data_IF_746225085847
#
_entry.id   IF_746225085847
#
_cell.length_a   1.000
_cell.length_b   1.000
_cell.length_c   1.000
_cell.angle_alpha   90.00
_cell.angle_beta   90.00
_cell.angle_gamma   90.00
#
_symmetry.space_group_name_H-M   'P 1'
#
loop_
_entity.id
_entity.type
_entity.pdbx_description
1 polymer ?
#
# COMPACT_ATOMS: atom_id res chain seq x y z
N UNK A 1 -29.03 42.42 39.46
CA UNK A 1 -30.08 42.44 37.98
C UNK A 1 -29.32 42.17 37.07
N UNK A 2 -29.51 41.16 36.25
CA UNK A 2 -30.80 40.43 35.69
C UNK A 2 -30.05 39.29 34.93
N UNK A 3 -30.30 38.05 35.01
CA UNK A 3 -29.94 36.79 34.24
C UNK A 3 -30.78 36.59 33.04
N UNK A 4 -30.06 36.03 32.15
CA UNK A 4 -30.86 35.47 30.75
C UNK A 4 -30.19 34.01 30.95
N UNK A 5 -31.18 32.97 30.96
CA UNK A 5 -31.20 31.66 30.80
C UNK A 5 -31.27 31.10 29.26
N UNK A 6 -30.80 30.59 28.39
CA UNK A 6 -31.18 30.42 27.27
C UNK A 6 -30.93 29.09 27.03
N UNK A 7 -32.56 28.24 26.92
CA UNK A 7 -32.51 26.44 27.02
C UNK A 7 -32.20 26.19 25.63
N UNK A 8 -31.54 25.18 25.75
CA UNK A 8 -31.13 24.82 24.50
C UNK A 8 -32.83 23.42 24.10
N UNK A 9 -33.44 23.05 23.16
CA UNK A 9 -34.42 22.32 22.80
C UNK A 9 -33.21 21.07 22.16
N UNK A 10 -33.79 20.01 23.21
CA UNK A 10 -33.85 18.63 21.88
C UNK A 10 -35.09 18.35 21.88
N UNK A 11 -34.53 17.83 20.15
CA UNK A 11 -35.30 17.69 19.11
C UNK A 11 -34.75 15.79 19.14
N UNK A 12 -35.46 14.87 19.15
CA UNK A 12 -35.44 13.86 19.11
C UNK A 12 -36.07 13.15 18.30
N UNK A 13 -36.17 12.68 17.24
CA UNK A 13 -36.82 12.58 15.95
C UNK A 13 -36.13 10.44 15.50
N UNK A 14 -37.26 9.89 15.90
CA UNK A 14 -37.37 8.51 16.19
C UNK A 14 -37.55 8.18 14.68
N UNK A 15 -37.29 7.29 14.13
CA UNK A 15 -37.71 6.87 12.91
C UNK A 15 -37.99 5.44 13.42
N UNK A 16 -38.93 4.49 13.05
CA UNK A 16 -39.18 3.28 12.95
C UNK A 16 -39.40 2.59 11.71
N UNK A 17 -38.97 1.24 11.27
CA UNK A 17 -38.47 0.69 9.79
C UNK A 17 -39.78 -0.71 10.41
N UNK A 18 -40.31 -0.39 9.72
CA UNK A 18 -41.36 -1.38 9.72
C UNK A 18 -40.77 -2.58 8.41
N UNK A 19 -40.58 -3.97 8.88
CA UNK A 19 -40.40 -4.68 7.98
C UNK A 19 -41.78 -5.54 7.58
N UNK A 20 -41.50 -5.66 6.12
CA UNK A 20 -42.63 -6.46 5.64
C UNK A 20 -41.98 -7.66 4.66
N UNK A 21 -41.92 -8.77 5.35
CA UNK A 21 -41.87 -9.81 4.55
C UNK A 21 -43.13 -10.93 3.96
N UNK A 22 -42.64 -11.20 2.57
CA UNK A 22 -43.13 -12.04 1.60
C UNK A 22 -43.03 -13.01 0.71
N UNK A 23 -42.97 -13.98 1.24
CA UNK A 23 -42.86 -15.81 1.18
C UNK A 23 -43.36 -15.88 -0.02
N UNK A 24 -43.38 -16.34 -1.59
CA UNK A 24 -43.82 -17.51 -1.76
C UNK A 24 -43.32 -18.37 -2.98
N UNK A 25 -43.58 -19.58 -2.48
CA UNK A 25 -42.63 -20.83 -3.37
C UNK A 25 -43.80 -21.17 -4.30
N UNK A 26 -42.94 -21.62 -5.42
CA UNK A 26 -43.76 -22.37 -6.25
C UNK A 26 -42.05 -23.48 -7.31
N UNK A 27 -42.88 -24.84 -7.17
CA UNK A 27 -42.43 -26.23 -6.96
C UNK A 27 -42.27 -26.38 -8.71
N UNK A 28 -41.72 -27.16 -9.41
CA UNK A 28 -42.23 -27.84 -11.07
C UNK A 28 -40.95 -28.14 -11.31
N UNK A 29 -41.14 -29.77 -11.18
CA UNK A 29 -40.16 -30.85 -11.80
C UNK A 29 -40.88 -30.90 -13.37
N UNK A 30 -40.04 -31.97 -14.22
CA UNK A 30 -39.51 -32.90 -14.47
C UNK A 30 -38.92 -33.00 -15.20
N UNK A 31 -37.87 -33.95 -15.62
CA UNK A 31 -37.57 -35.35 -16.54
C UNK A 31 -37.29 -35.19 -18.18
N UNK A 32 -36.41 -35.92 -18.42
CA UNK A 32 -35.87 -36.18 -19.81
C UNK A 32 -34.84 -36.97 -20.22
N UNK A 33 -35.09 -37.74 -19.85
CA UNK A 33 -33.40 -38.77 -20.67
C UNK A 33 -33.60 -38.99 -22.09
N UNK A 34 -32.35 -39.08 -22.68
CA UNK A 34 -31.98 -40.44 -23.20
C UNK A 34 -30.46 -40.41 -24.61
N UNK A 35 -30.00 -41.55 -24.11
CA UNK A 35 -28.94 -41.98 -24.74
C UNK A 35 -28.84 -41.89 -26.30
N UNK A 36 -27.63 -41.90 -27.02
CA UNK A 36 -27.88 -41.82 -28.19
C UNK A 36 -26.21 -42.06 -28.71
N UNK A 37 -25.51 -43.39 -28.33
CA UNK A 37 -24.57 -44.15 -29.11
C UNK A 37 -24.17 -43.78 -30.65
N UNK A 38 -22.89 -43.23 -31.06
CA UNK A 38 -22.32 -44.11 -31.89
C UNK A 38 -21.04 -43.80 -32.83
N UNK A 39 -19.82 -43.90 -32.12
CA UNK A 39 -18.66 -44.85 -33.18
C UNK A 39 -18.50 -44.57 -34.83
N UNK A 40 -17.27 -44.61 -35.66
CA UNK A 40 -16.80 -44.37 -36.63
C UNK A 40 -15.33 -43.85 -36.41
N UNK A 41 -14.48 -44.69 -36.26
CA UNK A 41 -12.92 -45.07 -36.59
C UNK A 41 -12.30 -44.46 -38.43
N UNK A 42 -11.49 -43.91 -38.21
CA UNK A 42 -10.56 -43.91 -39.71
C UNK A 42 -9.37 -43.33 -39.43
N UNK A 43 -8.29 -43.55 -39.07
CA UNK A 43 -6.99 -43.24 -39.87
C UNK A 43 -6.70 -42.80 -41.14
N UNK A 44 -5.66 -41.56 -41.25
CA UNK A 44 -4.64 -41.94 -42.30
C UNK A 44 -3.50 -41.06 -42.03
N UNK A 45 -2.43 -41.90 -42.12
CA UNK A 45 -0.65 -41.33 -41.85
C UNK A 45 -0.26 -40.33 -43.22
N UNK A 46 -0.04 -39.24 -43.41
CA UNK A 46 1.13 -38.86 -44.24
C UNK A 46 1.72 -38.38 -43.80
N UNK A 47 3.03 -38.64 -43.93
CA UNK A 47 4.70 -38.26 -43.06
C UNK A 47 5.51 -36.92 -44.30
N UNK A 48 5.73 -36.04 -43.96
CA UNK A 48 6.64 -35.20 -44.68
C UNK A 48 7.40 -34.15 -44.12
N UNK A 49 8.63 -34.62 -43.91
CA UNK A 49 9.87 -33.73 -43.28
C UNK A 49 9.97 -32.01 -44.20
N UNK A 50 10.66 -31.16 -43.21
CA UNK A 50 10.83 -29.92 -42.72
C UNK A 50 11.88 -29.47 -44.18
N UNK A 51 11.61 -28.49 -44.40
CA UNK A 51 11.90 -27.56 -44.87
C UNK A 51 12.13 -26.21 -44.36
N UNK A 52 13.44 -25.91 -44.27
CA UNK A 52 14.03 -24.54 -43.06
C UNK A 52 13.86 -23.58 -44.06
N UNK A 53 13.33 -22.69 -43.72
CA UNK A 53 13.27 -21.14 -44.36
C UNK A 53 13.76 -20.52 -42.66
N UNK A 54 14.52 -19.58 -42.83
CA UNK A 54 14.91 -18.28 -42.12
C UNK A 54 13.90 -17.60 -41.89
N UNK A 55 12.90 -17.13 -40.69
CA UNK A 55 12.36 -16.36 -40.80
C UNK A 55 13.16 -15.12 -40.23
N UNK A 56 13.55 -14.12 -40.99
CA UNK A 56 13.94 -13.02 -40.41
C UNK A 56 13.12 -12.54 -39.57
N UNK A 57 13.47 -11.97 -38.27
CA UNK A 57 13.18 -11.46 -37.41
C UNK A 57 12.67 -10.05 -37.71
N UNK A 58 11.08 -9.61 -37.75
CA UNK A 58 10.94 -8.43 -37.97
C UNK A 58 10.72 -7.95 -36.97
N UNK A 59 11.00 -6.74 -36.23
CA UNK A 59 11.02 -5.75 -35.57
C UNK A 59 9.49 -5.79 -34.90
N UNK A 60 9.07 -5.63 -33.98
CA UNK A 60 7.36 -5.40 -33.40
C UNK A 60 7.15 -3.92 -34.12
N UNK A 61 6.49 -4.03 -34.96
CA UNK A 61 5.88 -2.28 -35.91
C UNK A 61 5.21 -1.86 -34.54
N UNK A 62 5.11 -0.67 -33.75
CA UNK A 62 4.14 0.01 -33.35
C UNK A 62 2.90 0.19 -33.84
N UNK A 63 2.22 -0.41 -33.44
CA UNK A 63 0.85 -0.65 -34.07
C UNK A 63 -0.41 0.11 -33.66
N UNK A 64 -0.56 1.07 -32.80
CA UNK A 64 -1.38 2.14 -32.27
C UNK A 64 -2.18 2.02 -33.31
N UNK A 65 -3.56 1.96 -33.34
CA UNK A 65 -4.87 2.07 -34.59
C UNK A 65 -4.88 3.39 -34.20
N UNK A 66 -4.55 4.52 -35.27
CA UNK A 66 -4.78 6.03 -35.57
C UNK A 66 -6.24 5.94 -35.03
N UNK A 67 -6.42 6.83 -33.76
CA UNK A 67 -7.79 7.16 -33.83
C UNK A 67 -9.23 5.95 -33.05
N UNK A 68 -8.07 4.94 -32.11
CA UNK A 68 -8.66 4.09 -30.84
C UNK A 68 -8.91 5.36 -29.74
N UNK A 69 -10.20 4.55 -28.98
CA UNK A 69 -10.35 5.33 -28.17
C UNK A 69 -10.94 4.32 -26.50
N UNK A 70 -9.82 4.61 -25.53
CA UNK A 70 -10.27 3.74 -24.50
C UNK A 70 -10.84 4.63 -23.18
N UNK A 71 -11.58 4.10 -23.26
CA UNK A 71 -12.29 4.02 -21.00
C UNK A 71 -11.46 3.86 -19.88
N UNK A 72 -11.35 5.21 -18.87
CA UNK A 72 -10.67 5.49 -18.08
C UNK A 72 -11.35 5.50 -16.98
N UNK A 73 -11.15 5.13 -15.94
CA UNK A 73 -12.00 5.19 -14.48
C UNK A 73 -10.98 5.16 -13.66
N UNK A 74 -11.02 6.44 -12.42
CA UNK A 74 -10.05 6.79 -11.69
C UNK A 74 -10.88 7.04 -11.16
N UNK A 75 -10.65 6.81 -9.56
CA UNK A 75 -11.13 7.56 -8.15
C UNK A 75 -10.36 9.21 -8.23
N UNK A 76 -11.66 9.59 -7.36
CA UNK A 76 -11.61 11.08 -6.83
C UNK A 76 -11.16 10.90 -5.42
N UNK A 77 -10.03 11.58 -5.00
CA UNK A 77 -8.98 11.47 -4.10
C UNK A 77 -8.62 12.59 -3.50
N UNK A 78 -8.16 13.25 -2.35
CA UNK A 78 -7.52 14.73 -1.73
C UNK A 78 -7.10 15.28 -2.76
N UNK A 79 -6.78 14.43 -4.24
CA UNK A 79 -5.87 15.10 -4.85
C UNK A 79 -6.57 15.74 -6.39
N UNK A 80 -7.96 15.99 -5.80
CA UNK A 80 -8.93 16.13 -7.19
C UNK A 80 -8.93 15.24 -8.16
N UNK A 81 -9.70 15.07 -8.99
CA UNK A 81 -9.77 14.35 -10.34
C UNK A 81 -9.40 15.33 -11.64
N UNK A 82 -8.72 16.63 -11.45
CA UNK A 82 -8.22 17.28 -12.70
C UNK A 82 -7.33 17.23 -12.86
N UNK A 83 -6.22 16.48 -12.69
CA UNK A 83 -5.02 15.65 -12.68
C UNK A 83 -5.18 14.88 -13.84
N UNK A 84 -6.32 13.88 -13.65
CA UNK A 84 -6.52 12.72 -14.76
C UNK A 84 -6.96 13.22 -16.16
N UNK A 85 -7.48 14.76 -16.24
CA UNK A 85 -7.72 14.67 -17.50
C UNK A 85 -7.07 15.92 -18.18
N UNK A 86 -6.32 16.32 -17.11
CA UNK A 86 -4.97 16.85 -17.94
C UNK A 86 -3.62 15.80 -18.48
N UNK A 87 -3.57 15.15 -17.59
CA UNK A 87 -3.20 13.53 -17.95
C UNK A 87 -3.55 12.72 -19.40
N UNK A 88 -4.88 12.75 -19.47
CA UNK A 88 -5.40 12.16 -20.45
C UNK A 88 -4.95 12.79 -21.99
N UNK A 89 -5.38 14.24 -21.57
CA UNK A 89 -5.30 15.16 -22.92
C UNK A 89 -3.60 15.00 -23.21
N UNK A 90 -2.80 15.06 -22.81
CA UNK A 90 -0.80 14.54 -22.55
C UNK A 90 -0.84 13.34 -23.46
N UNK A 91 -1.55 12.57 -22.93
CA UNK A 91 -1.46 10.91 -23.18
C UNK A 91 -1.95 11.41 -24.97
N UNK A 92 -3.36 12.23 -25.21
CA UNK A 92 -3.80 11.32 -26.51
C UNK A 92 -2.81 12.96 -27.74
N UNK A 93 -1.99 13.66 -27.37
CA UNK A 93 -1.69 14.32 -27.80
C UNK A 93 -0.38 13.84 -28.30
N UNK A 94 0.20 12.85 -27.44
CA UNK A 94 1.40 12.18 -27.84
C UNK A 94 1.12 11.20 -29.01
N UNK A 95 0.02 10.41 -28.29
CA UNK A 95 -0.24 8.97 -29.24
C UNK A 95 -1.56 8.72 -29.57
N UNK A 96 -2.35 10.16 -29.93
CA UNK A 96 -3.33 10.16 -31.01
C UNK A 96 -4.30 9.22 -30.60
N UNK A 97 -4.16 8.54 -29.47
CA UNK A 97 -5.51 7.59 -28.61
C UNK A 97 -6.24 8.71 -27.88
N UNK A 98 -7.57 8.57 -28.03
CA UNK A 98 -8.45 9.31 -27.33
C UNK A 98 -8.56 8.46 -26.19
N UNK A 99 -9.24 9.59 -25.48
CA UNK A 99 -9.14 9.00 -23.56
C UNK A 99 -10.93 9.39 -23.27
N UNK A 100 -11.19 8.52 -22.68
CA UNK A 100 -13.19 8.92 -22.55
C UNK A 100 -12.89 8.46 -20.89
N UNK A 101 -12.92 9.64 -19.91
CA UNK A 101 -12.66 9.29 -18.64
C UNK A 101 -14.18 9.54 -17.58
N UNK A 102 -13.96 8.08 -16.99
CA UNK A 102 -14.67 8.32 -15.62
C UNK A 102 -14.13 8.97 -14.41
N UNK A 103 -14.38 10.09 -13.70
CA UNK A 103 -13.71 10.08 -12.32
C UNK A 103 -15.22 10.26 -11.35
N UNK A 104 -14.75 9.59 -10.02
CA UNK A 104 -15.79 9.77 -9.24
C UNK A 104 -15.38 9.31 -7.41
N UNK A 105 -15.66 9.84 -6.46
CA UNK A 105 -15.14 9.63 -4.89
C UNK A 105 -15.81 8.46 -4.49
N UNK A 106 -16.85 8.35 -5.49
CA UNK A 106 -17.63 6.64 -5.05
C UNK A 106 -17.68 5.87 -6.57
N UNK A 107 -16.30 5.67 -7.49
CA UNK A 107 -16.09 4.66 -8.17
C UNK A 107 -17.05 3.42 -8.24
N UNK A 108 -16.62 2.89 -7.60
CA UNK A 108 -16.70 1.77 -7.23
C UNK A 108 -18.76 1.29 -7.44
N UNK A 109 -19.58 2.39 -7.07
CA UNK A 109 -20.94 2.51 -7.59
C UNK A 109 -21.19 3.34 -8.80
N UNK A 110 -20.54 3.52 -8.95
CA UNK A 110 -20.99 4.50 -10.51
C UNK A 110 -20.16 3.64 -11.99
N UNK A 111 -19.07 2.78 -11.65
CA UNK A 111 -18.51 1.68 -12.87
C UNK A 111 -19.13 -0.12 -12.14
N UNK A 112 -19.70 0.07 -11.25
CA UNK A 112 -20.37 -1.40 -11.12
C UNK A 112 -21.01 -2.26 -11.23
N UNK A 113 -21.88 -1.16 -11.71
CA UNK A 113 -23.26 -1.61 -12.57
C UNK A 113 -23.14 -2.13 -14.30
N UNK A 114 -22.22 -1.76 -14.87
CA UNK A 114 -21.96 -1.78 -15.97
C UNK A 114 -20.92 -3.15 -16.01
N UNK A 115 -20.43 -2.87 -15.13
CA UNK A 115 -19.12 -4.42 -14.94
C UNK A 115 -19.49 -5.41 -14.67
N UNK A 116 -21.16 -5.73 -14.18
CA UNK A 116 -21.75 -6.63 -13.70
C UNK A 116 -22.42 -6.96 -15.14
N UNK A 117 -22.94 -6.39 -16.30
CA UNK A 117 -23.24 -6.25 -17.41
C UNK A 117 -22.07 -7.14 -18.26
N UNK A 118 -20.99 -6.88 -17.70
CA UNK A 118 -19.37 -7.63 -19.04
C UNK A 118 -18.90 -6.02 -19.78
N UNK A 119 -19.48 -4.79 -19.35
CA UNK A 119 -19.08 -3.62 -19.84
C UNK A 119 -17.98 -3.26 -19.07
N UNK A 120 -16.53 -3.20 -19.55
CA UNK A 120 -15.37 -2.75 -18.46
C UNK A 120 -14.68 -1.57 -18.93
N UNK A 121 -14.58 -0.46 -18.08
CA UNK A 121 -13.46 0.21 -18.29
C UNK A 121 -12.33 -0.55 -18.81
N UNK A 122 -11.43 0.09 -19.83
CA UNK A 122 -10.12 -0.63 -20.47
C UNK A 122 -8.90 -0.51 -19.24
N UNK A 123 -9.06 0.76 -18.24
CA UNK A 123 -8.12 1.17 -17.38
C UNK A 123 -8.65 1.68 -16.32
N UNK A 124 -8.28 0.98 -14.79
CA UNK A 124 -9.10 1.46 -13.91
C UNK A 124 -8.08 1.63 -12.79
N UNK A 125 -8.07 2.99 -12.11
CA UNK A 125 -7.40 3.35 -11.18
C UNK A 125 -7.57 3.89 -9.56
N UNK A 126 -7.86 2.36 -8.87
CA UNK A 126 -8.26 2.09 -7.62
C UNK A 126 -7.70 1.65 -7.46
N UNK A 127 -7.13 1.90 -5.52
CA UNK A 127 -6.82 0.80 -4.66
C UNK A 127 -6.96 -0.66 -4.06
N UNK A 128 -6.04 -1.37 -3.50
CA UNK A 128 -6.66 -2.33 -2.82
C UNK A 128 -6.94 -1.55 -1.45
N UNK A 129 -7.80 -2.70 -0.65
CA UNK A 129 -7.91 -2.67 0.65
C UNK A 129 -9.19 -1.64 1.42
N UNK A 130 -10.04 -0.94 -0.14
CA UNK A 130 -11.19 -0.93 -0.14
C UNK A 130 -12.25 -1.13 0.56
N UNK A 131 -13.08 -0.36 1.29
CA UNK A 131 -14.84 -0.81 1.73
C UNK A 131 -15.48 -1.85 0.67
N UNK A 132 -15.60 -1.33 -0.79
CA UNK A 132 -16.04 -1.83 -1.80
C UNK A 132 -15.94 -3.45 -2.00
N UNK A 133 -14.40 -3.36 -2.23
CA UNK A 133 -13.48 -4.58 -2.25
C UNK A 133 -14.04 -4.72 -3.69
N UNK A 134 -14.00 -3.48 -4.81
CA UNK A 134 -13.58 -3.92 -6.28
C UNK A 134 -12.50 -4.94 -7.12
N UNK A 135 -11.52 -4.34 -6.10
CA UNK A 135 -10.66 -4.73 -7.13
C UNK A 135 -9.97 -5.80 -6.51
N UNK A 136 -10.58 -6.22 -5.05
CA UNK A 136 -10.46 -8.00 -4.43
C UNK A 136 -11.15 -8.64 -5.31
N UNK A 137 -12.26 -8.24 -5.77
CA UNK A 137 -13.02 -8.92 -6.31
C UNK A 137 -12.65 -9.45 -7.42
N UNK A 138 -12.25 -8.99 -8.31
CA UNK A 138 -11.02 -8.57 -9.70
C UNK A 138 -10.45 -10.08 -10.07
N UNK A 139 -9.42 -9.65 -8.55
CA UNK A 139 -8.13 -10.79 -7.94
C UNK A 139 -8.66 -11.41 -7.78
N UNK A 140 -9.48 -12.10 -6.98
CA UNK A 140 -10.14 -13.27 -6.18
C UNK A 140 -10.87 -14.34 -7.70
N UNK A 141 -11.49 -13.23 -8.64
CA UNK A 141 -12.36 -13.91 -10.04
C UNK A 141 -11.00 -14.46 -11.40
N UNK A 142 -9.55 -14.20 -11.23
CA UNK A 142 -8.86 -13.90 -11.98
C UNK A 142 -8.94 -13.07 -13.13
N UNK A 143 -9.71 -11.78 -12.88
CA UNK A 143 -10.24 -11.22 -14.05
C UNK A 143 -9.58 -9.74 -14.62
N UNK A 144 -8.35 -10.18 -13.75
CA UNK A 144 -7.20 -8.93 -14.02
C UNK A 144 -6.63 -9.19 -14.83
N UNK A 145 -6.02 -8.55 -16.09
CA UNK A 145 -5.06 -8.77 -17.30
C UNK A 145 -3.86 -8.95 -16.43
N UNK A 146 -2.84 -9.53 -17.30
CA UNK A 146 -1.33 -9.56 -16.75
C UNK A 146 -1.08 -8.67 -17.93
N UNK A 147 -0.18 -7.07 -17.21
CA UNK A 147 0.65 -6.55 -17.61
C UNK A 147 1.96 -6.58 -17.26
N UNK A 148 2.54 -7.68 -16.89
CA UNK A 148 4.32 -7.78 -16.66
C UNK A 148 5.52 -7.02 -18.22
N UNK A 149 4.73 -7.22 -19.63
CA UNK A 149 5.50 -6.53 -20.56
C UNK A 149 5.23 -5.12 -20.63
N UNK A 150 4.20 -4.48 -20.06
CA UNK A 150 3.97 -2.99 -19.66
C UNK A 150 5.81 -2.82 -19.19
N UNK A 151 6.20 -3.21 -18.06
CA UNK A 151 7.65 -2.94 -17.66
C UNK A 151 8.41 -2.88 -18.38
N UNK A 152 8.26 -3.59 -19.46
CA UNK A 152 9.37 -3.46 -20.59
C UNK A 152 9.04 -2.51 -21.91
N UNK A 153 7.91 -2.04 -21.95
CA UNK A 153 7.68 -0.54 -22.91
C UNK A 153 8.16 0.32 -22.81
N UNK A 154 8.79 1.05 -23.73
CA UNK A 154 9.32 2.20 -24.05
C UNK A 154 7.98 2.78 -23.71
N UNK A 155 8.09 3.72 -23.02
CA UNK A 155 7.28 5.03 -22.40
C UNK A 155 6.84 6.03 -23.50
N UNK A 156 5.33 5.87 -24.19
CA UNK A 156 5.05 6.62 -25.51
C UNK A 156 5.89 8.83 -25.04
N UNK A 157 6.55 8.96 -26.02
CA UNK A 157 7.51 10.33 -26.07
C UNK A 157 8.68 10.34 -25.35
N UNK A 158 9.00 8.81 -24.91
CA UNK A 158 10.45 8.93 -24.01
C UNK A 158 11.46 7.68 -24.76
N UNK A 159 12.55 7.91 -24.49
CA UNK A 159 13.44 6.26 -24.78
C UNK A 159 13.62 5.52 -23.51
N UNK A 160 13.45 5.78 -22.80
CA UNK A 160 12.94 5.16 -21.25
C UNK A 160 12.02 3.85 -21.19
N UNK A 161 12.10 3.08 -20.92
CA UNK A 161 11.17 1.91 -20.92
C UNK A 161 10.72 1.95 -19.01
N UNK A 162 9.34 1.45 -18.88
CA UNK A 162 8.59 1.69 -17.58
C UNK A 162 9.21 1.50 -16.38
N UNK A 163 10.16 0.43 -16.53
CA UNK A 163 10.75 -0.36 -15.12
C UNK A 163 11.68 0.39 -14.74
N UNK A 164 12.47 1.04 -15.82
CA UNK A 164 13.51 2.03 -15.62
C UNK A 164 13.32 2.92 -14.79
N UNK A 165 12.08 3.62 -14.66
CA UNK A 165 11.99 4.40 -13.62
C UNK A 165 11.30 4.07 -12.66
N UNK A 166 10.98 3.00 -12.42
CA UNK A 166 9.35 2.54 -10.70
C UNK A 166 10.90 2.63 -10.13
N UNK A 167 10.91 2.61 -9.11
CA UNK A 167 11.73 2.59 -7.60
C UNK A 167 11.83 1.35 -7.46
N UNK A 168 13.11 0.63 -6.75
CA UNK A 168 13.13 -0.88 -6.59
C UNK A 168 12.07 -0.95 -4.96
N UNK A 169 11.30 -2.12 -5.20
CA UNK A 169 10.36 -2.94 -3.89
C UNK A 169 9.17 -2.88 -4.77
N UNK A 170 8.25 -1.61 -5.54
CA UNK A 170 6.93 -1.46 -5.90
C UNK A 170 6.45 -2.89 -6.90
N UNK A 171 7.15 -3.29 -7.78
CA UNK A 171 6.96 -4.57 -8.69
C UNK A 171 7.43 -6.01 -8.30
N UNK A 172 7.09 -5.35 -6.77
CA UNK A 172 8.18 -7.04 -5.94
C UNK A 172 7.40 -7.66 -4.82
N UNK A 173 5.73 -7.27 -4.91
CA UNK A 173 5.04 -7.31 -3.95
C UNK A 173 3.68 -8.31 -4.06
N UNK A 174 2.89 -8.39 -3.03
CA UNK A 174 1.58 -8.91 -3.43
C UNK A 174 0.55 -8.04 -3.90
N UNK A 175 0.84 -6.77 -3.90
CA UNK A 175 -0.35 -5.90 -3.78
C UNK A 175 0.36 -5.15 -5.77
N UNK A 176 1.14 -6.06 -6.44
CA UNK A 176 1.38 -5.47 -7.73
C UNK A 176 1.28 -6.97 -8.13
N UNK A 177 1.22 -7.89 -7.66
CA UNK A 177 1.18 -9.34 -7.90
C UNK A 177 0.40 -10.28 -7.10
N UNK A 178 -0.99 -10.40 -6.95
CA UNK A 178 -1.49 -11.00 -6.07
C UNK A 178 -1.86 -12.43 -6.35
N UNK A 179 -1.59 -12.93 -7.15
CA UNK A 179 -1.52 -14.44 -7.61
C UNK A 179 0.27 -15.17 -7.38
N UNK A 180 0.92 -14.18 -6.90
CA UNK A 180 2.24 -15.18 -6.48
C UNK A 180 2.88 -15.68 -7.95
N UNK A 181 2.56 -16.07 -8.68
CA UNK A 181 3.20 -16.02 -10.25
C UNK A 181 3.91 -15.58 -10.71
N UNK A 182 4.92 -14.30 -10.36
CA UNK A 182 5.93 -13.77 -10.88
C UNK A 182 5.62 -12.71 -12.11
N UNK A 183 4.31 -12.59 -12.27
CA UNK A 183 4.06 -11.19 -13.20
C UNK A 183 3.66 -10.13 -11.83
N UNK A 184 2.96 -9.37 -13.04
CA UNK A 184 2.54 -7.85 -13.06
C UNK A 184 0.85 -7.63 -13.01
N UNK A 185 0.31 -7.63 -12.49
CA UNK A 185 -1.26 -7.34 -12.87
C UNK A 185 -1.75 -5.78 -12.26
N UNK A 186 -1.29 -5.12 -10.89
CA UNK A 186 -1.80 -3.59 -10.59
C UNK A 186 -0.19 -2.98 -10.96
N UNK A 187 -0.56 -2.37 -11.89
CA UNK A 187 0.42 -1.32 -11.62
C UNK A 187 0.83 -0.16 -10.28
N UNK A 188 1.78 0.61 -9.97
CA UNK A 188 1.84 1.11 -8.60
C UNK A 188 1.84 2.46 -9.29
N UNK A 189 1.03 3.07 -8.53
CA UNK A 189 0.53 4.42 -8.56
C UNK A 189 0.59 5.53 -7.59
N UNK A 190 -0.06 6.17 -7.16
CA UNK A 190 0.53 6.88 -5.75
C UNK A 190 0.91 6.80 -4.36
N UNK A 191 1.63 6.82 -4.08
CA UNK A 191 2.58 6.47 -2.64
C UNK A 191 3.00 7.38 -1.78
N UNK A 192 2.64 6.99 -0.44
CA UNK A 192 3.02 7.91 0.75
C UNK A 192 4.25 6.96 1.46
N UNK A 193 5.60 7.55 1.54
CA UNK A 193 6.13 6.93 2.42
C UNK A 193 5.83 7.07 3.89
N UNK A 194 6.30 6.08 4.48
CA UNK A 194 6.22 5.93 6.22
C UNK A 194 8.00 5.84 6.25
N UNK A 195 7.89 6.36 7.76
CA UNK A 195 9.56 6.02 8.30
C UNK A 195 9.38 6.63 9.90
N UNK A 196 10.90 6.55 9.97
CA UNK A 196 11.07 7.42 11.20
C UNK A 196 11.54 8.74 11.05
N UNK A 197 10.06 9.39 11.63
CA UNK A 197 10.70 11.44 11.61
C UNK A 197 11.16 11.87 13.14
N UNK A 198 12.00 12.48 13.22
CA UNK A 198 12.65 13.31 13.70
C UNK A 198 13.13 14.67 13.40
N UNK A 199 13.82 15.13 14.65
CA UNK A 199 14.48 16.43 14.49
C UNK A 199 15.24 16.58 13.96
N UNK A 200 15.92 17.14 13.31
CA UNK A 200 17.32 16.86 12.28
C UNK A 200 17.90 18.13 12.86
N UNK A 201 17.25 18.98 13.28
CA UNK A 201 18.02 20.18 14.19
C UNK A 201 18.52 19.89 14.66
N UNK A 202 18.16 18.94 15.98
CA UNK A 202 18.42 18.71 17.06
C UNK A 202 19.93 17.50 16.63
N UNK A 203 19.70 16.92 15.83
CA UNK A 203 20.75 15.75 15.93
C UNK A 203 22.31 16.48 14.97
N UNK A 204 21.92 17.53 14.45
CA UNK A 204 22.80 18.86 13.60
C UNK A 204 23.31 18.91 15.16
N UNK A 205 22.50 19.95 15.86
CA UNK A 205 23.05 20.44 17.11
C UNK A 205 24.18 19.42 18.14
N UNK A 206 23.80 18.55 18.39
CA UNK A 206 24.25 17.49 18.98
C UNK A 206 25.27 17.01 18.52
N UNK A 207 25.78 16.80 16.85
CA UNK A 207 26.80 16.05 16.54
C UNK A 207 26.36 14.42 16.12
N UNK A 208 24.99 14.50 16.42
CA UNK A 208 24.51 12.40 16.25
C UNK A 208 24.45 12.54 14.54
N UNK A 209 24.44 11.57 14.48
CA UNK A 209 24.22 10.95 12.71
C UNK A 209 23.02 9.85 13.11
N UNK A 210 22.52 9.90 11.91
CA UNK A 210 21.37 9.03 11.25
C UNK A 210 21.28 7.83 11.58
N UNK A 211 21.04 6.61 12.72
CA UNK A 211 21.63 4.87 12.80
C UNK A 211 21.05 4.61 11.57
N UNK A 212 22.19 3.78 10.84
CA UNK A 212 21.67 2.86 9.84
C UNK A 212 21.76 1.26 10.22
N UNK A 213 21.76 0.87 11.13
CA UNK A 213 21.68 -0.02 12.17
C UNK A 213 21.16 -0.14 13.10
N UNK A 214 20.42 -0.93 13.76
CA UNK A 214 19.70 -1.19 14.72
C UNK A 214 21.19 -1.31 16.22
N UNK A 215 22.20 -1.48 16.18
CA UNK A 215 23.34 -1.39 17.07
C UNK A 215 23.58 0.37 16.97
N UNK A 216 23.72 0.92 15.30
CA UNK A 216 23.71 2.14 15.62
C UNK A 216 22.91 2.95 16.59
N UNK A 217 21.36 2.29 16.84
CA UNK A 217 20.48 3.13 16.92
C UNK A 217 20.75 2.94 18.49
N UNK A 218 20.74 1.67 19.05
CA UNK A 218 20.71 1.62 20.55
C UNK A 218 22.07 2.48 20.73
N UNK A 219 23.21 2.20 20.44
CA UNK A 219 23.83 3.23 20.67
C UNK A 219 23.67 4.99 21.29
N UNK A 220 22.88 5.33 19.90
CA UNK A 220 22.31 6.67 20.07
C UNK A 220 21.21 6.81 21.24
N UNK A 221 20.01 5.60 21.43
CA UNK A 221 19.52 5.67 22.33
C UNK A 221 19.90 6.08 23.46
N UNK A 222 21.36 5.14 24.31
CA UNK A 222 22.25 5.62 25.24
C UNK A 222 22.44 6.78 25.25
N UNK A 223 23.37 7.26 24.21
CA UNK A 223 23.62 9.24 24.01
C UNK A 223 22.86 9.41 24.84
N UNK A 224 21.53 9.80 24.02
CA UNK A 224 20.30 10.32 24.58
C UNK A 224 19.41 10.21 25.44
N UNK A 225 19.70 9.52 26.61
CA UNK A 225 19.61 9.01 27.41
C UNK A 225 20.33 9.77 28.37
N UNK A 226 21.27 9.77 28.03
CA UNK A 226 22.96 10.66 29.27
C UNK A 226 22.42 12.46 29.10
N UNK A 227 21.32 12.57 28.17
CA UNK A 227 21.10 14.34 28.19
C UNK A 227 19.61 14.18 28.44
N UNK A 228 18.76 12.98 28.82
CA UNK A 228 17.12 12.88 29.17
C UNK A 228 16.39 13.22 28.43
N UNK A 229 16.87 12.37 27.27
CA UNK A 229 15.80 12.37 25.93
C UNK A 229 15.79 11.21 25.65
N UNK A 230 14.05 9.99 25.44
CA UNK A 230 14.21 9.58 24.82
C UNK A 230 14.47 9.14 23.21
N UNK A 231 15.05 7.78 23.17
CA UNK A 231 15.20 7.15 21.82
C UNK A 231 13.71 7.11 21.05
N UNK A 232 12.49 7.08 21.38
CA UNK A 232 11.58 6.19 20.54
C UNK A 232 10.44 6.68 21.39
N UNK A 233 9.12 7.58 20.61
CA UNK A 233 7.76 7.33 20.83
C UNK A 233 6.80 7.11 19.66
N UNK A 234 5.34 6.68 19.81
CA UNK A 234 4.99 6.42 18.53
C UNK A 234 3.18 7.08 18.85
N UNK A 235 2.49 7.47 17.59
CA UNK A 235 1.39 8.20 18.15
C UNK A 235 0.41 7.52 18.68
N UNK A 236 -0.17 6.32 18.10
CA UNK A 236 -0.89 5.55 18.35
C UNK A 236 -0.46 3.76 18.09
N UNK A 237 -0.91 2.81 18.80
CA UNK A 237 -0.35 1.78 17.92
C UNK A 237 -1.15 0.89 16.82
N UNK A 238 -1.73 2.24 15.78
CA UNK A 238 -1.74 2.17 14.23
C UNK A 238 -0.85 2.44 13.58
N UNK A 239 -0.15 3.58 14.11
CA UNK A 239 1.11 4.07 13.17
C UNK A 239 2.29 3.27 13.12
N UNK A 240 2.23 2.59 14.48
CA UNK A 240 3.01 1.67 14.84
C UNK A 240 3.04 -0.18 13.39
N UNK A 241 1.94 0.08 12.79
CA UNK A 241 2.10 -1.16 11.67
C UNK A 241 3.02 -1.15 10.76
N UNK A 242 2.93 0.53 10.10
CA UNK A 242 4.25 0.76 9.26
C UNK A 242 5.59 0.49 9.30
N UNK A 243 5.83 0.59 11.18
CA UNK A 243 7.24 -0.06 11.65
C UNK A 243 7.29 -1.11 11.53
N UNK A 244 6.58 -1.88 12.06
CA UNK A 244 6.35 -3.16 11.92
C UNK A 244 6.34 -4.18 10.68
N UNK A 245 5.85 -3.76 9.67
CA UNK A 245 5.97 -4.38 8.41
C UNK A 245 7.20 -4.28 8.21
N UNK A 246 7.86 -2.59 7.90
CA UNK A 246 9.10 -2.51 7.53
C UNK A 246 10.28 -3.24 8.39
N UNK A 247 9.77 -3.53 9.28
CA UNK A 247 10.84 -4.51 10.14
C UNK A 247 10.55 -5.91 10.02
N UNK A 248 9.86 -6.59 9.40
CA UNK A 248 9.46 -7.51 9.52
C UNK A 248 10.36 -7.88 7.77
N UNK A 249 10.26 -7.08 6.75
CA UNK A 249 10.74 -6.94 5.52
C UNK A 249 12.38 -6.57 5.67
N UNK A 250 12.78 -6.15 6.55
CA UNK A 250 13.82 -5.71 6.96
C UNK A 250 14.61 -7.08 7.65
N UNK A 251 14.06 -7.93 8.64
CA UNK A 251 14.44 -9.03 9.16
C UNK A 251 14.60 -10.27 7.88
N UNK A 252 13.45 -10.50 7.07
CA UNK A 252 13.14 -11.53 6.64
C UNK A 252 13.35 -11.54 4.67
N UNK A 253 12.71 -10.20 4.42
CA UNK A 253 12.29 -9.58 3.11
C UNK A 253 11.03 -10.29 2.93
N UNK A 254 10.60 -10.54 1.14
CA UNK A 254 9.20 -10.46 0.92
C UNK A 254 8.65 -11.86 1.70
N UNK A 255 9.56 -12.66 1.56
CA UNK A 255 9.50 -14.24 1.75
C UNK A 255 8.78 -14.13 2.96
N UNK A 256 9.59 -13.75 4.30
CA UNK A 256 9.35 -13.80 5.21
C UNK A 256 7.93 -13.41 5.74
N UNK A 257 7.50 -12.00 5.41
CA UNK A 257 6.79 -10.73 5.06
C UNK A 257 5.19 -11.96 4.93
N UNK A 258 5.51 -12.18 3.70
CA UNK A 258 4.54 -12.74 3.02
C UNK A 258 3.74 -14.00 4.03
N UNK A 259 5.04 -14.92 4.37
CA UNK A 259 4.74 -15.87 5.46
C UNK A 259 4.05 -15.37 6.67
N UNK A 260 4.52 -14.55 6.93
CA UNK A 260 3.62 -13.99 8.26
C UNK A 260 2.68 -13.18 8.64
N UNK A 261 2.08 -12.57 7.00
CA UNK A 261 1.16 -11.79 7.03
C UNK A 261 -0.24 -12.81 6.80
N UNK A 262 0.57 -13.54 6.48
CA UNK A 262 -1.14 -15.08 6.00
C UNK A 262 -0.79 -15.71 7.05
N UNK A 263 -0.01 -15.72 8.03
CA UNK A 263 0.14 -16.72 9.50
C UNK A 263 0.07 -17.92 8.99
N UNK A 264 1.47 -18.40 8.41
CA UNK A 264 2.14 -19.79 8.01
C UNK A 264 2.13 -20.50 9.59
N UNK A 265 2.05 -21.63 9.52
CA UNK A 265 2.60 -22.63 10.86
C UNK A 265 3.77 -22.40 10.77
N UNK A 266 4.08 -22.27 11.97
CA UNK A 266 5.15 -21.93 12.73
C UNK A 266 6.38 -21.03 12.25
N UNK A 267 5.12 -19.79 11.59
CA UNK A 267 6.15 -18.46 11.56
C UNK A 267 6.88 -18.00 12.31
N UNK A 268 5.68 -17.76 13.36
CA UNK A 268 6.05 -16.94 14.72
C UNK A 268 7.14 -17.50 15.58
N UNK A 269 7.57 -18.73 15.21
CA UNK A 269 8.59 -19.68 15.96
C UNK A 269 9.86 -19.38 15.22
N UNK A 270 10.30 -18.68 14.04
CA UNK A 270 11.42 -18.55 13.40
C UNK A 270 11.91 -17.51 13.80
N UNK A 271 13.53 -17.76 13.61
CA UNK A 271 14.72 -17.05 13.97
C UNK A 271 14.60 -15.42 13.50
N UNK A 272 13.50 -15.29 12.45
CA UNK A 272 13.09 -14.00 11.90
C UNK A 272 12.34 -13.48 12.96
N UNK A 273 11.24 -14.39 13.26
CA UNK A 273 10.03 -14.00 13.86
C UNK A 273 10.76 -13.26 15.62
N UNK A 274 11.59 -14.18 15.98
CA UNK A 274 12.23 -13.56 17.39
C UNK A 274 13.10 -12.49 17.21
N UNK A 275 14.15 -12.63 16.19
CA UNK A 275 14.85 -10.43 15.95
C UNK A 275 13.77 -9.73 16.12
N UNK A 276 11.95 -10.07 14.86
CA UNK A 276 11.71 -8.94 15.22
C UNK A 276 10.76 -8.49 16.99
N UNK A 277 10.86 -9.65 17.54
CA UNK A 277 9.74 -9.65 18.93
C UNK A 277 11.35 -8.68 20.16
N UNK A 278 12.65 -9.34 19.86
CA UNK A 278 13.80 -8.57 20.15
C UNK A 278 14.04 -7.04 20.17
N UNK A 279 13.38 -6.47 18.78
CA UNK A 279 14.12 -5.50 18.57
C UNK A 279 12.82 -3.97 18.89
N UNK A 280 12.00 -4.96 18.79
CA UNK A 280 10.66 -4.24 19.28
C UNK A 280 10.60 -4.30 21.11
N UNK A 281 10.51 -5.47 21.88
CA UNK A 281 10.86 -5.54 23.43
C UNK A 281 12.33 -4.14 23.53
N UNK A 282 13.33 -4.74 23.15
CA UNK A 282 14.23 -3.82 23.21
C UNK A 282 14.07 -1.75 23.00
N UNK A 283 12.85 -1.65 22.07
CA UNK A 283 12.50 -0.47 21.29
C UNK A 283 11.66 0.45 22.80
N UNK A 284 10.99 -0.83 23.31
CA UNK A 284 10.26 -0.47 24.46
C UNK A 284 10.85 -0.08 25.75
N UNK A 285 11.69 -0.39 25.67
CA UNK A 285 12.72 0.10 26.88
C UNK A 285 13.40 1.48 26.57
N UNK A 286 13.17 1.64 25.42
CA UNK A 286 14.13 3.33 24.95
C UNK A 286 12.71 3.93 24.95
N UNK A 287 11.46 3.77 24.80
CA UNK A 287 10.14 4.72 24.30
C UNK A 287 10.20 5.39 25.44
N UNK A 288 9.62 6.62 25.88
CA UNK A 288 9.05 7.20 26.47
C UNK A 288 8.01 6.98 26.74
N UNK A 289 7.72 7.01 28.37
CA UNK A 289 7.09 6.07 29.33
C UNK A 289 5.37 6.52 29.33
N UNK A 290 5.34 7.77 29.14
CA UNK A 290 4.21 8.75 28.83
C UNK A 290 3.74 7.86 27.46
N UNK A 291 4.60 7.60 26.64
CA UNK A 291 3.28 7.52 25.42
C UNK A 291 2.35 6.21 25.44
N UNK A 292 2.30 5.77 26.57
CA UNK A 292 1.07 4.37 26.00
C UNK A 292 -0.21 4.90 26.57
N UNK A 293 0.06 5.67 27.56
CA UNK A 293 -1.17 6.31 28.28
C UNK A 293 -2.00 7.41 27.60
N UNK A 294 -0.66 8.44 26.47
CA UNK A 294 -1.27 9.48 25.16
C UNK A 294 -1.74 8.42 23.70
N UNK A 295 -1.58 7.48 23.46
CA UNK A 295 -1.54 6.04 22.39
C UNK A 295 -2.71 6.29 22.28
N UNK A 296 -3.31 7.28 21.89
CA UNK A 296 -5.64 6.82 21.57
C UNK A 296 -5.84 7.86 21.01
N UNK A 297 -6.98 7.97 19.87
CA UNK A 297 -7.30 8.98 18.97
C UNK A 297 -7.88 10.10 19.52
N UNK A 298 -7.53 10.58 20.94
CA UNK A 298 -7.75 12.11 21.41
C UNK A 298 -6.12 12.88 21.36
N UNK A 299 -5.39 11.67 22.23
CA UNK A 299 -4.43 12.41 22.25
C UNK A 299 -3.33 11.93 21.70
N UNK A 300 -2.76 11.68 20.49
CA UNK A 300 -1.68 10.77 19.86
C UNK A 300 -0.72 11.98 19.06
N UNK A 301 -1.59 12.98 19.04
CA UNK A 301 -0.59 14.14 18.69
C UNK A 301 0.24 14.80 19.85
N UNK A 302 0.26 14.80 21.12
CA UNK A 302 0.77 14.77 22.25
C UNK A 302 1.96 13.57 22.39
N UNK A 303 2.07 13.20 21.78
CA UNK A 303 3.36 11.89 21.29
C UNK A 303 4.01 12.32 20.24
N UNK A 304 3.59 12.78 18.81
CA UNK A 304 3.66 13.27 17.80
C UNK A 304 4.93 14.45 19.03
N UNK A 305 4.28 15.46 19.44
CA UNK A 305 4.61 16.76 20.31
C UNK A 305 5.75 16.67 20.90
N UNK A 306 6.19 14.90 21.07
CA UNK A 306 7.70 14.56 22.06
C UNK A 306 8.69 14.58 21.37
N UNK A 307 8.69 14.71 20.09
CA UNK A 307 10.05 14.65 19.32
C UNK A 307 9.59 16.29 19.08
N UNK A 308 8.56 16.87 18.51
CA UNK A 308 8.63 18.51 18.20
C UNK A 308 9.56 19.53 19.31
N UNK A 309 9.29 18.90 20.65
CA UNK A 309 9.99 19.33 21.80
C UNK A 309 10.95 19.40 22.49
N UNK A 310 12.34 17.96 21.49
CA UNK A 310 13.03 17.13 21.73
C UNK A 310 13.29 16.18 23.27
N UNK A 311 11.94 15.71 23.20
CA UNK A 311 11.83 14.84 24.50
C UNK A 311 11.74 13.32 23.91
N UNK A 312 11.63 13.04 22.75
CA UNK A 312 11.49 12.05 21.98
C UNK A 312 12.56 12.24 21.08
N UNK A 313 13.82 11.30 19.86
CA UNK A 313 14.45 11.33 18.90
C UNK A 313 13.32 11.00 17.94
N UNK A 314 12.52 9.68 17.70
CA UNK A 314 12.41 9.16 16.70
C UNK A 314 10.84 8.71 17.05
N UNK A 315 10.03 8.60 15.98
CA UNK A 315 8.51 7.75 15.97
C UNK A 315 8.20 7.68 14.70
N UNK A 316 7.40 6.71 14.73
CA UNK A 316 7.20 6.31 13.28
C UNK A 316 5.66 7.31 12.90
N UNK A 317 5.72 7.40 11.38
CA UNK A 317 4.69 8.31 10.92
C UNK A 317 4.97 8.52 9.05
N UNK A 318 4.39 9.03 8.76
CA UNK A 318 3.71 9.02 7.13
C UNK A 318 3.88 10.79 7.06
N UNK A 319 4.12 11.21 5.29
CA UNK A 319 4.39 12.09 5.03
C UNK A 319 3.25 13.42 5.79
N UNK A 320 1.81 12.86 6.40
CA UNK A 320 1.02 13.71 6.45
C UNK A 320 1.46 14.11 7.91
N UNK A 321 2.29 13.68 8.80
CA UNK A 321 2.62 14.41 9.77
C UNK A 321 2.67 15.86 10.06
N UNK A 322 3.50 16.55 8.62
CA UNK A 322 3.88 17.99 8.64
C UNK A 322 2.81 18.63 8.16
N UNK A 323 0.79 18.05 8.09
CA UNK A 323 -0.15 18.91 8.07
C UNK A 323 -0.66 18.52 9.27
N UNK A 324 -0.69 17.43 10.36
CA UNK A 324 -1.03 17.02 11.52
C UNK A 324 -0.42 18.19 12.61
N UNK A 325 0.74 18.42 12.23
CA UNK A 325 1.39 19.30 13.12
C UNK A 325 1.98 20.41 12.77
N UNK A 326 1.12 20.91 11.46
CA UNK A 326 1.28 22.70 10.64
C UNK A 326 1.70 23.76 12.53
N UNK A 327 0.53 23.53 12.75
CA UNK A 327 0.25 24.61 14.03
C UNK A 327 0.90 24.45 15.19
N UNK A 328 1.38 22.86 15.39
CA UNK A 328 2.23 22.61 16.65
C UNK A 328 3.60 23.62 16.83
N UNK A 329 3.77 24.06 18.07
CA UNK A 329 4.62 24.49 18.56
C UNK A 329 6.21 23.88 18.70
N UNK A 330 7.19 24.14 18.19
CA UNK A 330 8.25 23.53 17.77
C UNK A 330 9.60 24.09 19.04
N UNK A 331 10.55 23.05 19.12
CA UNK A 331 11.75 23.52 19.85
C UNK A 331 12.38 24.72 18.72
N UNK A 332 13.07 25.34 18.81
CA UNK A 332 14.17 25.89 18.05
C UNK A 332 15.66 25.39 17.03
N UNK A 333 15.42 26.02 16.09
CA UNK A 333 15.83 24.93 15.14
C UNK A 333 15.23 23.94 14.64
N UNK A 334 14.39 23.74 14.83
CA UNK A 334 13.27 22.14 14.50
C UNK A 334 13.49 22.29 12.78
N UNK A 335 13.48 21.15 12.62
CA UNK A 335 13.79 20.81 11.09
C UNK A 335 13.48 19.08 10.86
N UNK A 336 12.10 18.91 10.01
CA UNK A 336 11.82 18.03 9.70
C UNK A 336 13.20 16.88 9.73
N UNK A 337 13.08 15.58 9.79
CA UNK A 337 14.16 14.82 9.34
C UNK A 337 13.36 13.37 9.21
N UNK A 338 13.37 12.36 8.08
CA UNK A 338 12.70 11.64 7.92
C UNK A 338 13.83 10.47 7.49
N UNK A 339 13.72 9.16 7.91
CA UNK A 339 14.62 7.91 7.85
C UNK A 339 14.14 6.53 7.41
N UNK A 340 14.47 5.98 7.00
CA UNK A 340 13.97 4.01 6.72
C UNK A 340 14.21 3.44 8.26
N UNK A 341 13.38 2.45 8.37
CA UNK A 341 14.12 1.83 9.46
C UNK A 341 15.61 1.18 9.12
N UNK A 342 16.50 1.12 10.49
CA UNK A 342 17.87 0.73 10.27
C UNK A 342 17.70 -0.59 9.84
N UNK A 343 18.79 -1.21 8.94
CA UNK A 343 19.13 -2.36 8.73
C UNK A 343 19.20 -3.37 9.95
N UNK A 344 18.76 -4.66 10.01
CA UNK A 344 18.75 -5.40 11.04
C UNK A 344 20.71 -5.99 10.93
N UNK A 345 21.29 -6.29 10.16
CA UNK A 345 23.00 -6.54 9.92
C UNK A 345 23.61 -5.53 9.12
N UNK A 346 25.00 -5.26 9.42
CA UNK A 346 25.39 -4.53 8.56
C UNK A 346 25.41 -4.74 7.11
N UNK A 347 25.21 -3.52 6.55
CA UNK A 347 25.50 -3.89 4.88
C UNK A 347 23.93 -3.90 4.15
N UNK A 348 23.26 -4.35 5.19
CA UNK A 348 21.45 -4.92 4.65
C UNK A 348 20.84 -3.89 4.17
N UNK A 349 19.90 -4.10 3.76
CA UNK A 349 18.70 -2.51 2.86
C UNK A 349 17.90 -2.62 4.09
N UNK A 350 17.93 -1.14 4.58
CA UNK A 350 17.17 -0.30 5.19
C UNK A 350 15.43 0.31 3.97
N UNK A 351 14.08 -0.09 5.22
CA UNK A 351 13.30 -0.67 4.42
C UNK A 351 12.26 0.52 5.10
N UNK A 352 11.59 0.99 4.13
CA UNK A 352 9.99 2.23 4.62
C UNK A 352 9.54 1.81 4.01
N UNK A 353 7.83 1.47 5.17
CA UNK A 353 6.88 1.26 4.60
C UNK A 353 6.22 2.19 3.22
N UNK A 354 5.50 2.17 2.96
CA UNK A 354 4.45 2.64 1.62
C UNK A 354 3.16 1.99 1.83
N UNK A 355 1.64 3.11 1.74
CA UNK A 355 0.62 2.90 1.06
C UNK A 355 0.75 3.40 -0.24
N UNK A 356 0.06 2.51 -1.08
CA UNK A 356 -0.03 3.15 -2.28
C UNK A 356 -1.48 2.84 -3.14
N UNK A 357 -1.31 3.48 -4.27
CA UNK A 357 -2.89 2.77 -5.41
C UNK A 357 -2.47 2.07 -6.42
N UNK A 358 -3.32 1.81 -7.09
CA UNK A 358 -2.52 1.19 -8.37
C UNK A 358 -3.61 1.34 -9.41
N UNK A 359 -3.16 0.90 -10.83
CA UNK A 359 -3.66 0.91 -11.43
C UNK A 359 -3.63 -0.37 -12.39
N UNK A 360 -5.21 -0.44 -13.10
CA UNK A 360 -4.96 -2.42 -13.39
C UNK A 360 -6.27 -2.26 -15.02
N UNK A 361 -6.16 -3.11 -15.32
CA UNK A 361 -7.03 -3.66 -16.63
C UNK A 361 -7.65 -4.92 -16.56
N UNK A 362 -9.13 -4.55 -16.19
CA UNK A 362 -9.91 -5.50 -16.57
C UNK A 362 -9.45 -6.57 -17.83
N UNK A 363 -9.35 -8.36 -17.23
CA UNK A 363 -8.78 -9.34 -18.51
C UNK A 363 -10.05 -9.14 -19.75
N UNK A 364 -11.11 -8.42 -19.44
CA UNK A 364 -12.67 -8.36 -20.22
C UNK A 364 -12.57 -6.70 -20.69
N UNK A 365 -11.52 -5.97 -20.57
CA UNK A 365 -11.00 -4.98 -21.25
C UNK A 365 -11.56 -5.02 -23.05
N UNK A 366 -11.55 -4.13 -23.97
CA UNK A 366 -11.88 -4.18 -25.02
C UNK A 366 -10.49 -4.26 -25.81
N UNK A 367 -9.81 -2.83 -25.37
CA UNK A 367 -8.83 -2.30 -26.19
C UNK A 367 -7.72 -2.48 -24.88
N UNK A 368 -7.51 -3.37 -25.04
CA UNK A 368 -6.18 -3.73 -23.86
C UNK A 368 -4.87 -3.32 -24.16
N UNK A 369 -4.32 -3.49 -25.57
CA UNK A 369 -3.08 -2.90 -25.86
C UNK A 369 -2.52 -1.10 -25.86
N UNK A 370 -4.12 -0.42 -26.00
CA UNK A 370 -3.74 0.93 -25.97
C UNK A 370 -4.00 1.29 -24.21
N UNK A 371 -4.48 -0.22 -23.51
CA UNK A 371 -4.80 0.54 -22.23
C UNK A 371 -3.40 0.46 -21.62
N UNK A 372 -2.64 -0.75 -21.98
CA UNK A 372 -1.08 -0.62 -21.46
C UNK A 372 -0.38 0.11 -21.96
N UNK A 373 -0.55 0.68 -23.18
CA UNK A 373 0.66 2.07 -23.81
C UNK A 373 -0.21 3.17 -22.08
N UNK A 374 -1.47 3.87 -22.33
CA UNK A 374 -1.80 4.36 -21.24
C UNK A 374 -0.95 3.73 -19.87
N UNK A 375 -0.70 2.95 -19.27
CA UNK A 375 -0.29 2.47 -18.24
C UNK A 375 0.90 2.85 -18.14
N UNK A 376 1.96 2.61 -19.44
CA UNK A 376 3.08 3.08 -19.77
C UNK A 376 3.28 4.39 -19.70
N UNK A 377 2.29 5.54 -20.08
CA UNK A 377 2.83 6.43 -19.99
C UNK A 377 2.11 7.28 -19.06
N UNK A 378 1.19 6.44 -18.12
CA UNK A 378 1.46 6.92 -16.21
C UNK A 378 2.91 7.47 -16.04
N UNK A 379 3.60 6.71 -16.48
CA UNK A 379 5.14 7.01 -15.71
C UNK A 379 5.83 7.87 -16.69
N UNK A 380 5.54 8.22 -17.50
CA UNK A 380 6.38 9.70 -18.22
C UNK A 380 6.42 10.90 -17.26
N UNK A 381 7.48 11.15 -17.67
CA UNK A 381 7.80 12.77 -17.17
C UNK A 381 7.06 13.90 -16.91
N UNK A 382 5.87 13.39 -18.33
CA UNK A 382 4.96 14.84 -18.12
C UNK A 382 3.84 14.32 -17.26
N UNK A 383 3.18 12.97 -17.28
CA UNK A 383 2.69 12.67 -16.90
C UNK A 383 2.90 12.39 -14.80
N UNK A 384 4.06 12.69 -14.38
CA UNK A 384 4.91 12.88 -13.25
C UNK A 384 4.57 14.71 -12.93
N UNK A 385 5.17 14.67 -13.92
CA UNK A 385 4.86 16.48 -13.80
C UNK A 385 3.45 16.76 -13.08
N UNK A 386 2.66 16.35 -13.77
CA UNK A 386 1.33 16.86 -13.67
C UNK A 386 0.50 16.40 -12.14
N UNK A 387 0.91 15.02 -11.70
CA UNK A 387 0.63 14.27 -10.95
C UNK A 387 1.43 15.25 -9.81
N UNK A 388 2.90 15.04 -9.68
CA UNK A 388 3.13 15.80 -8.76
C UNK A 388 2.68 17.17 -8.17
N UNK A 389 2.20 18.30 -9.54
CA UNK A 389 1.87 19.24 -9.07
C UNK A 389 0.57 19.68 -8.46
N UNK A 390 -0.72 18.70 -8.63
CA UNK A 390 -1.58 17.84 -7.80
C UNK A 390 -1.34 17.39 -6.20
N UNK A 391 -0.13 17.07 -5.90
CA UNK A 391 0.31 16.77 -5.08
C UNK A 391 0.22 14.88 -4.99
N UNK A 392 -0.25 14.29 -6.23
CA UNK A 392 -0.23 13.17 -6.18
C UNK A 392 1.06 12.59 -6.54
N UNK A 393 2.22 11.90 -5.78
CA UNK A 393 3.19 11.69 -6.06
C UNK A 393 3.41 9.85 -6.44
N UNK A 394 3.68 9.92 -7.30
CA UNK A 394 4.35 8.31 -7.75
C UNK A 394 5.47 7.99 -7.64
N UNK A 395 5.62 6.72 -7.78
CA UNK A 395 7.47 5.89 -6.96
C UNK A 395 8.18 5.53 -8.30
N UNK A 396 8.54 7.04 -8.42
CA UNK A 396 9.79 7.20 -9.82
C UNK A 396 11.32 7.55 -9.18
N UNK A 397 11.90 7.10 -9.52
CA UNK A 397 13.18 7.62 -9.36
C UNK A 397 13.57 8.80 -9.69
N UNK A 398 14.15 9.71 -8.94
CA UNK A 398 13.92 10.96 -9.31
C UNK A 398 12.62 12.01 -9.30
N UNK A 399 11.78 11.06 -8.33
CA UNK A 399 10.56 12.13 -7.92
C UNK A 399 11.24 13.31 -7.28
N UNK A 400 11.91 13.06 -6.51
CA UNK A 400 12.04 14.39 -5.26
C UNK A 400 12.21 15.47 -6.19
N UNK A 401 13.17 15.58 -7.43
CA UNK A 401 13.70 16.68 -8.29
C UNK A 401 12.40 17.54 -8.91
N UNK A 402 11.31 16.77 -8.66
CA UNK A 402 9.91 17.30 -9.28
C UNK A 402 9.24 18.13 -7.85
N UNK A 403 9.81 17.64 -6.75
CA UNK A 403 8.98 18.43 -5.54
C UNK A 403 9.54 19.51 -5.02
N UNK A 404 8.47 19.96 -3.98
CA UNK A 404 9.06 21.33 -2.93
C UNK A 404 9.17 21.39 -1.56
N UNK A 405 9.88 21.63 -0.74
CA UNK A 405 10.00 21.66 0.69
C UNK A 405 9.74 20.54 1.09
N UNK A 406 9.24 20.25 2.44
CA UNK A 406 9.97 18.94 3.09
C UNK A 406 9.81 17.24 2.33
N UNK A 407 8.67 17.55 1.48
CA UNK A 407 8.30 16.43 0.35
C UNK A 407 9.80 15.97 -0.63
N UNK A 408 10.40 17.13 -0.67
CA UNK A 408 11.83 16.70 -1.47
C UNK A 408 12.68 15.14 -0.59
N UNK A 409 12.71 15.81 0.34
CA UNK A 409 13.77 14.77 1.73
C UNK A 409 12.84 13.71 1.31
N UNK A 410 11.74 13.70 1.96
CA UNK A 410 10.69 12.79 2.45
C UNK A 410 10.64 11.66 1.04
N UNK A 411 10.47 11.58 0.17
CA UNK A 411 10.16 11.39 -1.55
C UNK A 411 11.28 10.59 -1.71
N UNK A 412 12.68 11.06 -1.66
CA UNK A 412 14.17 11.24 -1.77
C UNK A 412 14.59 9.64 -0.81
N UNK A 413 14.09 9.35 0.03
CA UNK A 413 14.00 7.75 0.42
C UNK A 413 14.45 6.92 -0.27
N UNK A 414 13.96 6.82 -1.44
CA UNK A 414 14.26 5.38 -2.38
C UNK A 414 15.11 5.78 -3.29
N UNK A 415 15.58 7.07 -3.92
CA UNK A 415 16.44 7.45 -4.21
C UNK A 415 17.65 7.62 -3.49
N UNK A 416 17.79 7.85 -2.06
CA UNK A 416 18.69 7.47 -1.06
C UNK A 416 18.64 5.79 -0.82
N UNK A 417 18.34 5.11 -1.36
CA UNK A 417 18.64 3.37 -1.26
C UNK A 417 17.53 2.89 -0.50
N UNK A 418 16.68 3.26 0.05
CA UNK A 418 15.71 2.37 1.26
C UNK A 418 14.68 1.58 0.36
N UNK A 419 14.56 0.94 0.88
CA UNK A 419 13.38 -0.32 -0.08
C UNK A 419 12.09 -0.21 0.14
N UNK A 420 11.14 -0.26 -0.63
CA UNK A 420 9.33 -0.21 0.02
C UNK A 420 9.48 -1.40 0.43
N UNK A 421 8.73 -1.04 1.75
CA UNK A 421 8.30 -2.58 1.81
C UNK A 421 6.45 -2.21 2.02
N UNK A 422 5.39 -3.50 1.30
CA UNK A 422 4.21 -2.99 0.87
C UNK A 422 3.42 -4.09 1.41
N UNK A 423 2.26 -4.42 1.46
CA UNK A 423 1.58 -5.30 1.86
C UNK A 423 0.72 -5.09 3.29
N UNK A 424 -0.30 -5.84 3.89
CA UNK A 424 -1.01 -6.24 5.15
C UNK A 424 -0.81 -7.73 5.44
N UNK A 425 -1.39 -7.69 6.83
CA UNK A 425 -2.33 -9.31 7.05
C UNK A 425 -3.40 -9.40 6.32
N UNK A 426 -3.31 -10.65 5.79
CA UNK A 426 -4.40 -11.24 5.28
C UNK A 426 -5.55 -11.27 5.94
N UNK A 427 -6.98 -10.93 5.47
CA UNK A 427 -8.13 -10.81 5.91
C UNK A 427 -8.42 -12.56 6.29
N UNK A 428 -9.39 -12.36 7.67
CA UNK A 428 -10.04 -13.68 8.39
C UNK A 428 -11.30 -13.58 8.40
N UNK A 429 -12.04 -14.39 9.00
CA UNK A 429 -13.75 -14.46 9.10
C UNK A 429 -13.03 -13.89 10.82
N UNK A 430 -14.28 -13.18 11.08
CA UNK A 430 -14.36 -12.59 12.70
C UNK A 430 -14.28 -13.74 13.44
N UNK A 431 -13.28 -13.27 14.25
CA UNK A 431 -13.38 -14.12 15.61
C UNK A 431 -13.17 -13.29 16.83
N UNK A 432 -13.81 -13.63 17.66
CA UNK A 432 -14.31 -13.23 19.00
C UNK A 432 -13.06 -12.46 19.74
N UNK A 433 -13.09 -11.27 19.66
CA UNK A 433 -11.66 -11.02 20.50
C UNK A 433 -10.17 -11.33 20.18
N UNK A 434 -9.93 -11.80 18.67
CA UNK A 434 -9.11 -11.39 17.91
C UNK A 434 -8.91 -10.24 16.74
N UNK A 435 -7.98 -9.72 16.58
CA UNK A 435 -7.75 -8.73 15.90
C UNK A 435 -6.19 -8.36 15.37
N UNK A 436 -6.06 -7.91 14.16
CA UNK A 436 -4.52 -7.82 14.10
C UNK A 436 -4.09 -6.77 15.03
N UNK A 437 -4.21 -5.86 14.96
CA UNK A 437 -4.21 -4.67 15.86
C UNK A 437 -3.97 -5.30 17.59
N UNK A 438 -4.87 -5.52 18.01
CA UNK A 438 -4.53 -5.87 19.29
C UNK A 438 -3.70 -7.46 19.67
N UNK A 439 -3.63 -8.11 18.78
CA UNK A 439 -2.33 -9.05 19.03
C UNK A 439 -0.95 -8.51 18.39
N UNK A 440 -0.59 -7.98 17.65
CA UNK A 440 0.28 -7.77 16.99
C UNK A 440 0.85 -6.53 17.18
N UNK A 441 0.11 -5.13 17.25
CA UNK A 441 0.39 -3.87 17.74
C UNK A 441 -0.11 -3.29 19.13
N UNK A 442 -0.96 -3.72 19.48
CA UNK A 442 -1.23 -3.32 21.11
C UNK A 442 -0.44 -3.39 22.08
N UNK A 443 0.16 -4.59 21.72
CA UNK A 443 1.03 -5.20 23.22
C UNK A 443 2.14 -4.27 22.95
N UNK A 444 2.65 -3.40 22.23
CA UNK A 444 3.72 -2.41 22.79
C UNK A 444 3.12 -1.78 24.07
N UNK A 445 2.42 -1.17 24.12
CA UNK A 445 1.90 -0.61 24.98
C UNK A 445 2.21 -1.22 26.07
N UNK A 446 2.07 -2.43 26.80
CA UNK A 446 2.10 -2.99 27.57
C UNK A 446 3.53 -3.16 27.96
N UNK A 447 4.28 -3.63 26.76
CA UNK A 447 5.72 -3.73 26.81
C UNK A 447 6.32 -2.48 27.43
N UNK A 448 6.01 -1.41 26.87
CA UNK A 448 6.52 0.09 27.44
C UNK A 448 6.55 -0.06 29.25
N UNK A 449 4.81 -0.47 29.67
CA UNK A 449 4.35 0.12 30.59
C UNK A 449 5.40 -1.16 31.97
N UNK A 450 5.75 -2.20 30.91
CA UNK A 450 6.29 -3.75 31.69
C UNK A 450 4.99 -4.27 32.23
N UNK A 451 3.85 -4.19 31.44
CA UNK A 451 2.42 -5.08 32.05
C UNK A 451 2.46 -6.27 31.09
N UNK A 452 3.69 -6.83 30.57
CA UNK A 452 3.63 -7.78 29.52
C UNK A 452 4.67 -8.05 29.48
N UNK A 453 5.31 -9.38 29.46
CA UNK A 453 6.41 -9.82 28.75
C UNK A 453 6.66 -10.15 27.24
N UNK A 454 7.89 -10.09 26.93
CA UNK A 454 8.07 -10.76 25.19
C UNK A 454 7.82 -12.06 25.48
N UNK A 455 7.96 -12.89 26.05
CA UNK A 455 7.68 -14.34 26.09
C UNK A 455 6.07 -14.40 26.12
N UNK A 456 5.31 -13.67 27.26
CA UNK A 456 3.85 -13.75 26.86
C UNK A 456 3.10 -13.06 25.49
N UNK A 457 3.99 -11.85 25.00
CA UNK A 457 3.32 -11.40 23.45
C UNK A 457 3.59 -12.47 22.30
N UNK A 458 4.97 -13.09 22.21
CA UNK A 458 4.79 -14.30 21.52
C UNK A 458 3.93 -15.36 21.83
N UNK A 459 3.74 -16.18 23.01
CA UNK A 459 2.44 -17.39 23.08
C UNK A 459 1.48 -16.46 22.54
N UNK A 460 0.69 -15.08 22.58
CA UNK A 460 -0.36 -14.54 22.42
C UNK A 460 -0.20 -14.64 21.51
N UNK A 461 0.72 -14.24 20.25
CA UNK A 461 0.59 -14.17 18.93
C UNK A 461 0.52 -15.60 18.20
N UNK A 462 1.30 -16.55 18.45
CA UNK A 462 1.57 -17.50 17.95
C UNK A 462 -0.09 -18.55 18.23
N UNK A 463 -0.68 -18.28 19.17
CA UNK A 463 -2.03 -18.65 19.42
C UNK A 463 -3.37 -18.27 18.51
N UNK A 464 -2.64 -16.71 18.74
CA UNK A 464 -3.87 -16.25 17.61
C UNK A 464 -3.89 -16.10 16.24
N UNK A 465 -2.35 -16.36 15.88
CA UNK A 465 -2.20 -16.51 14.62
C UNK A 465 -2.56 -17.95 14.09
N UNK A 466 -2.94 -19.00 14.71
CA UNK A 466 -3.24 -20.22 14.18
C UNK A 466 -4.63 -20.40 14.20
N UNK A 467 -5.37 -19.17 15.41
CA UNK A 467 -6.64 -19.18 15.04
C UNK A 467 -7.37 -18.41 13.53
N UNK A 468 -6.41 -17.29 13.12
CA UNK A 468 -6.14 -16.52 11.97
C UNK A 468 -6.23 -17.58 10.74
N UNK A 469 -5.33 -18.35 11.07
CA UNK A 469 -5.24 -18.85 9.68
C UNK A 469 -6.48 -19.84 9.32
N UNK A 470 -6.85 -20.77 10.53
CA UNK A 470 -7.80 -21.65 10.15
C UNK A 470 -9.36 -20.69 10.22
N UNK A 471 -9.34 -19.49 9.68
CA UNK A 471 -10.40 -18.63 9.35
C UNK A 471 -10.03 -17.80 8.39
N UNK A 472 -8.85 -18.12 7.33
CA UNK A 472 -8.63 -17.22 6.19
C UNK A 472 -9.63 -16.90 5.16
N UNK A 473 -10.02 -15.81 4.71
CA UNK A 473 -10.68 -15.67 3.72
C UNK A 473 -10.09 -15.95 1.83
#
# INVERSE_FOLDING_TARGET
>A
MGGRKMKKKLVSVILSVTMAASLLAGCGADNGSSNGDSNGNSTDNVESTPQTEAAEAEAPTDGAAEGATISVAAIETAYGSEMWQEVADAFTAETGIAVELTTDKNLEDVIGPSMQGGEYPDVIHLATGREAGLTEQFIKGNMIADITDVLSMTIPGETAIVSDKIAGGFTETSLTNPYNDGKTYLAPMFYSPCGLFYNAGLLEEKGWEVPTTWDEMWELGDKAKEEGIYLFTYPTTGYFDAFFYALMYSVGGTEFFEKATHYEEGIWETPEAQTCFDIITKLASYTNPITPAQANDQDFTQNQQLVLDNKAIFMPNGTWIVGEMAEAPRADGFKWGMTALPAVKDGGDGYSYTWFEQAWIPSGAEHQEEAKQFIAFLYSDVACEIFAKHGAIQPVLGIADKLEGDNVMFYSIYDNGAKAAMGNFAAFEAIPGVEVRTVFLDPVNSLVSGDMTEEQWIESVISASDQMRENLK
#
